data_IF_150427699194
#
_entry.id   IF_150427699194
#
_cell.length_a   1.000
_cell.length_b   1.000
_cell.length_c   1.000
_cell.angle_alpha   90.00
_cell.angle_beta   90.00
_cell.angle_gamma   90.00
#
_symmetry.space_group_name_H-M   'P 1'
#
loop_
_entity.id
_entity.type
_entity.pdbx_description
1 polymer ?
#
# COMPACT_ATOMS: atom_id res chain seq x y z
N UNK A 1 1.10 27.29 -56.84
CA UNK A 1 1.97 26.34 -57.22
C UNK A 1 2.60 25.42 -56.10
N UNK A 2 2.58 24.71 -55.61
CA UNK A 2 2.68 23.20 -55.88
C UNK A 2 3.57 22.80 -54.66
N UNK A 3 2.87 22.21 -53.55
CA UNK A 3 2.87 20.90 -53.28
C UNK A 3 4.01 19.84 -53.05
N UNK A 4 4.57 19.40 -51.98
CA UNK A 4 4.44 18.38 -51.40
C UNK A 4 5.43 18.66 -50.30
N UNK A 5 5.44 18.80 -49.06
CA UNK A 5 6.21 18.55 -48.13
C UNK A 5 5.02 16.92 -47.19
N UNK A 6 5.53 15.78 -47.68
CA UNK A 6 5.48 14.38 -47.16
C UNK A 6 5.98 14.85 -45.77
N UNK A 7 5.35 14.52 -44.64
CA UNK A 7 5.77 14.41 -43.00
C UNK A 7 5.85 12.58 -43.23
N UNK A 8 6.67 12.14 -42.85
CA UNK A 8 6.89 10.76 -42.59
C UNK A 8 6.12 10.99 -41.16
N UNK A 9 5.06 10.36 -41.05
CA UNK A 9 4.70 9.76 -39.61
C UNK A 9 5.24 8.52 -39.16
N UNK A 10 6.02 8.02 -38.53
CA UNK A 10 6.50 7.14 -37.72
C UNK A 10 4.90 5.96 -37.15
N UNK A 11 4.46 5.15 -37.83
CA UNK A 11 2.93 4.30 -37.02
C UNK A 11 3.65 3.72 -36.44
N UNK A 12 3.30 4.08 -35.15
CA UNK A 12 3.86 3.46 -33.91
C UNK A 12 2.30 1.78 -33.78
N UNK A 13 2.68 1.00 -34.48
CA UNK A 13 2.01 -0.31 -33.96
C UNK A 13 2.13 -0.90 -32.59
N UNK A 14 0.66 -0.50 -32.35
CA UNK A 14 0.85 -1.18 -30.82
C UNK A 14 0.03 -2.33 -31.26
N UNK A 15 0.74 -3.87 -30.50
CA UNK A 15 0.12 -4.73 -30.49
C UNK A 15 -1.18 -5.01 -29.56
N UNK A 16 -2.12 -4.90 -29.87
CA UNK A 16 -3.26 -5.12 -28.22
C UNK A 16 -3.89 -6.58 -28.35
N UNK A 17 -3.41 -7.17 -27.47
CA UNK A 17 -4.21 -8.23 -27.30
C UNK A 17 -5.27 -8.20 -26.81
N UNK A 18 -5.73 -8.63 -27.17
CA UNK A 18 -8.24 -8.36 -26.37
C UNK A 18 -8.46 -9.64 -25.76
N UNK A 19 -8.42 -9.90 -24.68
CA UNK A 19 -8.86 -11.22 -24.21
C UNK A 19 -10.06 -10.57 -23.87
N UNK A 20 -11.29 -11.36 -24.40
CA UNK A 20 -12.53 -11.49 -23.88
C UNK A 20 -13.06 -11.79 -22.44
N UNK A 21 -13.83 -11.36 -21.75
CA UNK A 21 -14.30 -11.25 -20.89
C UNK A 21 -14.78 -12.50 -20.49
N UNK A 22 -14.42 -13.49 -19.84
CA UNK A 22 -15.21 -15.11 -19.33
C UNK A 22 -15.56 -14.40 -17.92
N UNK A 23 -17.11 -14.89 -18.29
CA UNK A 23 -18.00 -15.00 -17.05
C UNK A 23 -17.25 -16.34 -15.92
N UNK A 24 -17.01 -16.13 -14.87
CA UNK A 24 -16.92 -17.13 -14.45
C UNK A 24 -18.20 -18.20 -13.77
N UNK A 25 -18.36 -18.86 -14.01
CA UNK A 25 -19.43 -19.74 -13.61
C UNK A 25 -19.89 -21.38 -14.39
N UNK A 26 -18.77 -22.14 -14.50
CA UNK A 26 -18.93 -23.66 -14.79
C UNK A 26 -17.40 -23.98 -15.38
N UNK A 27 -17.12 -24.62 -14.42
CA UNK A 27 -15.94 -25.62 -14.04
C UNK A 27 -14.93 -26.38 -15.22
N UNK A 28 -14.12 -26.85 -14.57
CA UNK A 28 -12.61 -27.13 -14.95
C UNK A 28 -12.01 -28.10 -16.32
N UNK A 29 -13.63 -29.06 -17.02
CA UNK A 29 -13.56 -29.17 -18.04
C UNK A 29 -13.50 -28.22 -19.32
N UNK A 30 -14.25 -27.05 -18.85
CA UNK A 30 -14.13 -26.29 -20.50
C UNK A 30 -12.41 -25.21 -20.41
N UNK A 31 -11.62 -25.53 -19.64
CA UNK A 31 -10.53 -25.16 -19.45
C UNK A 31 -9.17 -26.08 -20.07
N UNK A 32 -9.20 -26.84 -20.25
CA UNK A 32 -8.64 -27.90 -21.16
C UNK A 32 -8.80 -28.02 -22.22
N UNK A 33 -10.31 -27.59 -23.01
CA UNK A 33 -10.51 -27.49 -23.99
C UNK A 33 -10.44 -25.67 -24.61
N UNK A 34 -10.25 -25.07 -23.81
CA UNK A 34 -9.72 -23.82 -24.44
C UNK A 34 -8.19 -23.38 -24.35
N UNK A 35 -7.21 -23.87 -23.43
CA UNK A 35 -6.43 -24.02 -23.69
C UNK A 35 -5.77 -24.95 -24.86
N UNK A 36 -6.24 -26.29 -25.20
CA UNK A 36 -6.10 -26.58 -26.99
C UNK A 36 -6.19 -25.73 -27.97
N UNK A 37 -7.61 -24.77 -28.08
CA UNK A 37 -8.20 -24.14 -28.77
C UNK A 37 -6.91 -22.67 -28.95
N UNK A 38 -6.47 -21.92 -27.57
CA UNK A 38 -5.43 -20.83 -28.41
C UNK A 38 -4.18 -21.21 -28.61
N UNK A 39 -3.91 -22.85 -28.01
CA UNK A 39 -2.33 -23.57 -28.62
C UNK A 39 -2.79 -23.75 -30.22
N UNK A 40 -3.50 -23.69 -30.47
CA UNK A 40 -4.53 -23.80 -32.24
C UNK A 40 -4.09 -23.00 -33.01
N UNK A 41 -4.75 -21.83 -32.55
CA UNK A 41 -4.71 -20.74 -32.98
C UNK A 41 -3.50 -20.45 -32.88
N UNK A 42 -2.51 -20.16 -32.14
CA UNK A 42 -1.25 -19.33 -31.91
C UNK A 42 -0.38 -20.53 -32.89
N UNK A 43 -0.60 -21.46 -33.17
CA UNK A 43 0.42 -22.21 -34.03
C UNK A 43 -0.68 -22.11 -35.55
N UNK A 44 -2.09 -21.73 -36.10
CA UNK A 44 -2.19 -21.15 -36.97
C UNK A 44 -1.72 -20.21 -37.44
N UNK A 45 -1.68 -18.76 -37.15
CA UNK A 45 -1.14 -17.61 -36.84
C UNK A 45 0.24 -17.29 -37.07
N UNK A 46 1.56 -18.66 -36.47
CA UNK A 46 2.89 -18.20 -36.93
C UNK A 46 3.09 -19.32 -38.22
N UNK A 47 1.54 -19.63 -39.26
CA UNK A 47 2.20 -19.94 -40.38
C UNK A 47 2.03 -19.07 -41.15
N UNK A 48 1.19 -17.86 -40.74
CA UNK A 48 0.95 -17.07 -41.91
C UNK A 48 1.79 -15.79 -41.76
N UNK A 49 3.14 -15.45 -40.73
CA UNK A 49 4.21 -15.27 -41.26
C UNK A 49 5.57 -15.36 -41.82
N UNK A 50 5.05 -14.60 -42.85
CA UNK A 50 6.44 -14.98 -43.79
C UNK A 50 7.57 -14.63 -43.84
N UNK A 51 9.20 -15.66 -44.08
CA UNK A 51 10.21 -15.02 -43.92
C UNK A 51 10.55 -13.09 -43.98
N UNK A 52 10.32 -12.77 -45.05
CA UNK A 52 10.88 -11.40 -45.16
C UNK A 52 10.18 -9.89 -44.24
N UNK A 53 9.88 -10.39 -43.19
CA UNK A 53 9.41 -8.99 -42.18
C UNK A 53 10.87 -8.81 -41.20
N UNK A 54 11.84 -9.83 -41.32
CA UNK A 54 12.79 -9.98 -40.36
C UNK A 54 13.98 -9.47 -40.57
N UNK A 55 13.88 -8.09 -41.68
CA UNK A 55 15.20 -8.14 -41.94
C UNK A 55 15.49 -6.30 -42.18
N UNK A 56 14.82 -5.49 -41.70
CA UNK A 56 14.67 -4.47 -41.62
C UNK A 56 14.09 -3.66 -40.22
N UNK A 57 15.33 -3.22 -39.39
CA UNK A 57 15.38 -2.48 -38.74
C UNK A 57 15.98 -2.41 -36.94
N UNK A 58 16.90 -1.92 -37.22
CA UNK A 58 17.87 -1.68 -35.57
C UNK A 58 17.41 -0.27 -34.70
N UNK A 59 15.77 -1.06 -34.77
CA UNK A 59 15.27 0.29 -33.44
C UNK A 59 14.58 -0.55 -32.94
N UNK A 60 14.96 -0.28 -31.18
CA UNK A 60 14.68 -1.28 -29.83
C UNK A 60 12.95 -0.79 -29.79
N UNK A 61 12.33 -1.93 -29.71
CA UNK A 61 10.82 -1.88 -29.68
C UNK A 61 10.96 -2.23 -28.27
N UNK A 62 9.99 -1.20 -27.11
CA UNK A 62 9.72 -1.69 -26.33
C UNK A 62 8.44 -1.96 -26.12
N UNK A 63 8.24 -3.23 -25.77
CA UNK A 63 7.25 -4.21 -25.85
C UNK A 63 6.40 -3.91 -24.28
N UNK A 64 5.38 -2.51 -24.29
CA UNK A 64 4.65 -2.58 -22.92
C UNK A 64 3.72 -3.15 -22.92
N UNK A 65 3.25 -4.69 -21.74
CA UNK A 65 2.23 -5.17 -21.82
C UNK A 65 1.45 -4.34 -20.66
N UNK A 66 0.24 -4.17 -20.81
CA UNK A 66 -0.67 -3.53 -20.26
C UNK A 66 -1.04 -4.50 -19.52
N UNK A 67 -1.35 -5.08 -18.63
CA UNK A 67 -2.05 -6.09 -18.04
C UNK A 67 -3.40 -5.46 -17.77
N UNK A 68 -4.61 -5.87 -18.26
CA UNK A 68 -5.68 -5.76 -17.81
C UNK A 68 -5.93 -6.10 -16.33
N UNK A 69 -6.49 -5.29 -15.15
CA UNK A 69 -7.00 -5.49 -14.61
C UNK A 69 -8.40 -6.72 -14.22
N UNK A 70 -7.78 -7.60 -13.96
CA UNK A 70 -9.21 -8.63 -13.58
C UNK A 70 -9.23 -8.67 -12.29
N UNK A 71 -10.39 -8.13 -12.09
CA UNK A 71 -10.91 -8.23 -10.86
C UNK A 71 -11.60 -9.72 -9.84
N UNK A 72 -10.71 -10.45 -9.93
CA UNK A 72 -10.83 -11.77 -9.51
C UNK A 72 -10.17 -11.91 -7.87
N UNK A 73 -11.03 -12.10 -7.01
CA UNK A 73 -10.72 -12.82 -5.48
C UNK A 73 -10.11 -13.59 -5.03
N UNK A 74 -9.25 -14.37 -5.98
CA UNK A 74 -8.72 -15.49 -5.57
C UNK A 74 -7.41 -15.76 -5.50
N UNK A 75 -6.56 -16.11 -4.34
CA UNK A 75 -5.15 -16.34 -4.47
C UNK A 75 -4.19 -17.02 -5.31
N UNK A 76 -5.56 -18.20 -5.74
CA UNK A 76 -4.93 -19.12 -6.74
C UNK A 76 -4.63 -18.36 -8.34
N UNK A 77 -5.41 -17.57 -8.72
CA UNK A 77 -5.73 -17.22 -9.80
C UNK A 77 -4.32 -16.10 -9.91
N UNK A 78 -3.89 -15.69 -9.54
CA UNK A 78 -2.64 -14.63 -9.34
C UNK A 78 -1.69 -15.68 -9.39
N UNK A 79 -1.50 -16.98 -8.80
CA UNK A 79 -0.26 -18.17 -8.65
C UNK A 79 -0.55 -18.35 -10.05
N UNK A 80 -1.65 -19.01 -10.30
CA UNK A 80 -1.67 -19.42 -12.15
C UNK A 80 -1.10 -18.98 -13.17
N UNK A 81 -1.76 -17.54 -12.91
CA UNK A 81 -1.08 -16.52 -14.10
C UNK A 81 0.36 -16.08 -14.13
N UNK A 82 1.01 -16.42 -12.96
CA UNK A 82 2.59 -16.24 -12.77
C UNK A 82 3.19 -17.88 -12.96
N UNK A 83 2.75 -19.05 -12.94
CA UNK A 83 3.61 -19.75 -13.59
C UNK A 83 3.30 -20.43 -14.80
N UNK A 84 2.12 -19.33 -15.52
CA UNK A 84 1.85 -19.42 -17.02
C UNK A 84 2.70 -18.52 -17.44
N UNK A 85 3.73 -17.50 -16.66
CA UNK A 85 4.40 -16.33 -17.21
C UNK A 85 5.68 -16.82 -16.83
N UNK A 86 6.52 -17.29 -15.83
CA UNK A 86 7.18 -18.33 -15.86
C UNK A 86 7.74 -18.96 -16.49
N UNK A 87 6.37 -19.92 -16.82
CA UNK A 87 6.62 -21.04 -17.84
C UNK A 87 6.52 -20.02 -19.56
N UNK A 88 6.26 -19.07 -19.49
CA UNK A 88 6.20 -18.38 -21.18
C UNK A 88 7.58 -18.06 -21.49
N UNK A 89 8.21 -17.40 -20.33
CA UNK A 89 9.64 -16.63 -20.47
C UNK A 89 10.43 -18.07 -20.17
N UNK A 90 10.63 -19.09 -19.68
CA UNK A 90 11.47 -20.16 -19.63
C UNK A 90 10.99 -20.53 -21.90
N UNK A 91 9.98 -20.37 -22.36
CA UNK A 91 9.98 -20.95 -23.85
C UNK A 91 10.43 -19.64 -24.85
N UNK A 92 11.32 -18.77 -24.56
CA UNK A 92 11.54 -17.25 -25.24
C UNK A 92 12.80 -17.40 -25.26
N UNK A 93 14.00 -18.21 -24.35
CA UNK A 93 14.94 -18.28 -24.68
C UNK A 93 15.81 -18.20 -25.99
N UNK A 94 16.76 -17.35 -26.17
CA UNK A 94 18.26 -17.15 -26.38
C UNK A 94 18.42 -15.62 -27.04
N UNK A 95 18.46 -14.59 -26.21
CA UNK A 95 19.55 -13.41 -26.39
C UNK A 95 20.54 -13.09 -25.38
N UNK A 96 21.51 -13.17 -24.46
CA UNK A 96 22.45 -13.42 -23.38
C UNK A 96 23.05 -12.35 -22.81
N UNK A 97 22.72 -11.31 -22.87
CA UNK A 97 23.22 -9.99 -22.14
C UNK A 97 22.24 -9.55 -21.16
N UNK A 98 21.24 -8.98 -21.59
CA UNK A 98 20.75 -8.07 -20.78
C UNK A 98 19.63 -8.62 -19.95
N UNK A 99 19.32 -10.18 -20.23
CA UNK A 99 18.36 -10.70 -18.91
C UNK A 99 18.70 -11.28 -17.77
N UNK A 100 20.15 -11.92 -17.77
CA UNK A 100 20.49 -11.93 -16.45
C UNK A 100 20.19 -11.35 -15.83
N UNK A 101 20.74 -9.87 -15.95
CA UNK A 101 20.48 -8.59 -14.91
C UNK A 101 19.34 -8.68 -14.25
N UNK A 102 18.59 -8.73 -15.13
CA UNK A 102 16.91 -8.59 -14.86
C UNK A 102 16.33 -9.79 -13.99
N UNK A 103 16.68 -10.86 -14.20
CA UNK A 103 16.37 -12.21 -13.78
C UNK A 103 16.71 -12.29 -12.12
N UNK A 104 18.16 -12.01 -11.75
CA UNK A 104 18.75 -12.07 -11.05
C UNK A 104 18.38 -10.74 -9.79
N UNK A 105 17.56 -9.35 -10.40
CA UNK A 105 17.20 -8.56 -9.90
C UNK A 105 15.57 -8.88 -9.03
N UNK A 106 15.17 -9.88 -10.15
CA UNK A 106 13.82 -10.36 -9.93
C UNK A 106 14.07 -11.15 -8.56
N UNK A 107 14.75 -12.36 -8.88
CA UNK A 107 14.99 -13.15 -8.03
C UNK A 107 15.14 -12.51 -6.29
N UNK A 108 15.69 -11.63 -5.94
CA UNK A 108 16.28 -10.98 -5.13
C UNK A 108 15.02 -10.30 -4.44
N UNK A 109 14.09 -9.79 -4.97
CA UNK A 109 12.70 -9.51 -4.39
C UNK A 109 11.99 -9.80 -4.06
N UNK A 110 11.87 -11.29 -4.57
CA UNK A 110 10.86 -12.26 -4.24
C UNK A 110 11.66 -13.06 -2.99
N UNK A 111 13.10 -12.93 -2.77
CA UNK A 111 13.38 -13.50 -1.61
C UNK A 111 13.49 -12.23 -0.27
N UNK A 112 13.20 -11.55 -0.65
CA UNK A 112 12.55 -10.07 0.46
C UNK A 112 11.28 -10.11 0.81
N UNK A 113 10.40 -10.10 -0.23
CA UNK A 113 8.73 -10.80 0.44
C UNK A 113 8.70 -12.32 0.75
N UNK A 114 9.51 -13.06 0.61
CA UNK A 114 9.35 -14.79 1.15
C UNK A 114 10.30 -14.92 2.78
N UNK A 115 11.11 -13.96 2.64
CA UNK A 115 11.81 -13.76 4.17
C UNK A 115 11.12 -13.02 5.10
N UNK A 116 10.12 -11.71 4.76
CA UNK A 116 9.82 -10.76 5.61
C UNK A 116 7.97 -11.28 5.64
N UNK A 117 7.78 -12.17 5.10
CA UNK A 117 6.40 -12.81 5.24
C UNK A 117 6.69 -13.67 6.36
N UNK A 118 7.84 -14.90 6.02
CA UNK A 118 8.04 -16.08 7.05
C UNK A 118 8.60 -15.21 8.41
N UNK A 119 9.23 -13.81 8.43
CA UNK A 119 9.24 -13.48 9.27
C UNK A 119 8.06 -13.01 10.16
N UNK A 120 6.71 -12.69 9.77
CA UNK A 120 5.73 -11.81 9.96
C UNK A 120 5.02 -13.01 10.82
N UNK A 121 4.55 -14.42 9.82
CA UNK A 121 4.14 -15.59 9.99
C UNK A 121 4.80 -15.98 11.80
N UNK A 122 6.03 -16.13 11.74
CA UNK A 122 6.65 -16.96 12.56
C UNK A 122 6.80 -15.76 13.65
N UNK A 123 6.72 -14.86 13.49
CA UNK A 123 6.54 -13.84 14.97
C UNK A 123 5.13 -13.70 15.87
N UNK A 124 4.04 -13.82 14.71
CA UNK A 124 2.93 -14.22 15.38
C UNK A 124 2.61 -15.42 15.73
N UNK A 125 3.38 -16.29 14.96
CA UNK A 125 3.00 -17.72 16.18
C UNK A 125 3.72 -17.66 17.11
N UNK A 126 5.36 -17.13 17.27
CA UNK A 126 5.95 -17.10 18.56
C UNK A 126 5.76 -15.87 19.17
N UNK A 127 4.67 -15.09 19.42
CA UNK A 127 3.87 -13.90 20.06
C UNK A 127 3.20 -14.38 21.14
N UNK A 128 2.74 -16.26 20.78
CA UNK A 128 1.55 -16.47 21.79
C UNK A 128 1.73 -16.29 23.40
N UNK A 129 3.02 -17.10 23.79
CA UNK A 129 2.89 -16.43 25.36
C UNK A 129 3.06 -15.18 25.51
N UNK A 130 3.91 -14.15 24.85
CA UNK A 130 4.09 -13.12 24.43
C UNK A 130 2.44 -12.23 25.22
N UNK A 131 1.80 -12.98 24.28
CA UNK A 131 0.45 -12.18 24.49
C UNK A 131 -0.57 -12.80 25.94
N UNK A 132 -0.16 -14.32 25.82
CA UNK A 132 -0.50 -14.56 27.47
C UNK A 132 0.04 -13.65 28.29
N UNK A 133 0.99 -12.97 28.57
CA UNK A 133 2.01 -12.64 29.46
C UNK A 133 1.05 -10.82 29.39
N UNK A 134 0.92 -10.28 28.51
CA UNK A 134 0.29 -9.26 28.33
C UNK A 134 -1.35 -8.98 28.43
N UNK A 135 -1.78 -9.96 28.40
CA UNK A 135 -3.41 -10.34 28.72
C UNK A 135 -3.20 -10.59 30.55
N UNK A 136 -2.38 -11.11 31.16
CA UNK A 136 -1.68 -11.21 32.50
C UNK A 136 -1.23 -9.73 33.26
N UNK A 137 -0.69 -8.96 32.64
CA UNK A 137 -0.11 -8.04 32.62
C UNK A 137 -1.18 -6.77 33.21
N UNK A 138 -2.20 -6.71 31.67
CA UNK A 138 -3.01 -5.97 31.63
C UNK A 138 -4.28 -6.21 32.66
N UNK A 139 -4.14 -7.72 33.24
CA UNK A 139 -5.15 -7.35 34.73
C UNK A 139 -4.47 -6.78 35.70
N UNK A 140 -3.75 -6.43 35.68
CA UNK A 140 -2.84 -5.82 37.11
C UNK A 140 -2.31 -4.21 36.73
N UNK A 141 -1.75 -4.07 36.03
CA UNK A 141 -0.94 -2.66 35.06
C UNK A 141 -1.44 -2.40 33.84
N UNK A 142 -2.28 -2.06 33.76
CA UNK A 142 -2.92 -1.39 32.06
C UNK A 142 -1.65 -0.73 31.19
N UNK A 143 -1.60 0.29 32.09
CA UNK A 143 0.09 1.53 31.47
C UNK A 143 1.23 0.64 30.84
N UNK A 144 1.29 -0.83 31.90
CA UNK A 144 2.46 -1.27 31.64
C UNK A 144 2.48 -2.36 30.47
N UNK A 145 1.45 -2.86 30.18
CA UNK A 145 0.60 -3.97 29.09
C UNK A 145 0.80 -2.76 27.49
N UNK A 146 0.27 -1.74 27.93
CA UNK A 146 0.01 -0.74 26.80
C UNK A 146 2.01 -0.13 26.36
N UNK A 147 2.64 0.29 27.06
CA UNK A 147 4.07 0.40 26.81
C UNK A 147 4.84 -0.76 26.31
N UNK A 148 4.73 -2.07 27.19
CA UNK A 148 5.09 -4.03 26.73
C UNK A 148 4.80 -3.96 24.86
N UNK A 149 3.43 -3.63 24.83
CA UNK A 149 2.70 -4.29 23.74
C UNK A 149 3.45 -3.48 22.67
N UNK A 150 3.76 -1.99 22.85
CA UNK A 150 4.00 -0.79 21.72
C UNK A 150 5.42 -1.34 21.50
N UNK A 151 6.51 -1.71 23.06
CA UNK A 151 8.15 -1.75 22.89
C UNK A 151 8.17 -3.19 21.56
N UNK A 152 7.07 -4.34 21.92
CA UNK A 152 7.47 -5.48 21.08
C UNK A 152 6.79 -5.19 19.62
N UNK A 153 5.98 -4.34 19.36
CA UNK A 153 5.47 -4.39 18.02
C UNK A 153 5.92 -3.63 17.23
N UNK A 154 6.94 -2.61 17.66
CA UNK A 154 7.74 -1.54 17.45
C UNK A 154 9.39 -2.16 17.22
N UNK A 155 9.73 -3.15 17.84
CA UNK A 155 10.87 -4.06 17.73
C UNK A 155 10.05 -4.69 16.11
N UNK A 156 8.88 -5.55 16.26
CA UNK A 156 8.60 -6.37 15.07
C UNK A 156 8.52 -5.63 13.97
N UNK A 157 8.03 -4.67 13.86
CA UNK A 157 8.14 -3.69 12.65
C UNK A 157 9.55 -2.92 12.12
N UNK A 158 10.64 -2.41 13.29
CA UNK A 158 11.86 -2.79 12.52
C UNK A 158 12.51 -3.66 12.20
N UNK A 159 12.35 -5.18 12.47
CA UNK A 159 12.52 -6.10 11.90
C UNK A 159 12.31 -6.14 10.49
N UNK A 160 11.15 -6.16 10.33
CA UNK A 160 10.11 -6.03 9.07
C UNK A 160 10.70 -5.16 7.96
N UNK A 161 10.82 -3.23 8.49
CA UNK A 161 11.79 -2.44 7.91
C UNK A 161 13.00 -2.79 7.36
N UNK A 162 13.87 -3.49 8.33
CA UNK A 162 14.78 -3.73 8.12
C UNK A 162 15.31 -5.22 7.09
N UNK A 163 14.51 -6.30 6.75
CA UNK A 163 14.32 -7.59 6.33
C UNK A 163 13.68 -6.20 4.79
N UNK A 164 12.94 -5.95 4.57
CA UNK A 164 12.37 -5.68 3.44
C UNK A 164 13.33 -4.10 2.83
N UNK A 165 14.48 -3.90 3.58
CA UNK A 165 15.32 -2.85 2.82
C UNK A 165 14.85 -1.27 2.69
N UNK A 166 13.78 -1.31 3.63
CA UNK A 166 13.54 0.11 3.35
C UNK A 166 14.37 1.31 4.03
N UNK A 167 13.95 2.24 3.76
CA UNK A 167 15.26 3.92 4.51
C UNK A 167 14.11 5.02 4.28
N UNK A 168 13.78 5.01 5.55
CA UNK A 168 12.72 6.15 5.81
C UNK A 168 13.27 7.33 6.65
N UNK A 169 13.29 8.45 6.18
CA UNK A 169 13.56 9.86 6.19
C UNK A 169 12.45 10.31 7.17
N UNK A 170 12.62 10.74 8.23
CA UNK A 170 11.32 10.74 8.98
C UNK A 170 11.97 12.72 9.72
N UNK A 171 10.87 13.46 8.92
CA UNK A 171 10.75 14.52 9.38
C UNK A 171 9.74 15.77 10.11
N UNK A 172 10.17 16.51 11.23
CA UNK A 172 9.33 17.02 11.67
C UNK A 172 8.65 16.25 12.92
N UNK A 173 9.21 15.58 13.61
CA UNK A 173 9.17 14.52 14.68
C UNK A 173 9.29 15.67 15.83
N UNK A 174 9.56 16.47 15.73
CA UNK A 174 9.92 17.56 16.86
C UNK A 174 8.79 18.25 17.44
N UNK A 175 7.94 18.36 16.26
CA UNK A 175 6.31 18.95 16.20
C UNK A 175 5.32 18.43 16.80
N UNK A 176 5.65 16.90 16.73
CA UNK A 176 4.67 16.00 17.60
C UNK A 176 4.46 16.42 19.10
N UNK A 177 3.19 17.03 19.34
CA UNK A 177 2.51 16.92 20.86
C UNK A 177 3.04 15.81 21.69
N UNK A 178 3.79 15.92 22.92
CA UNK A 178 4.66 14.86 23.94
C UNK A 178 3.54 14.54 24.79
N UNK A 179 2.93 15.20 25.59
CA UNK A 179 2.26 15.61 26.69
C UNK A 179 0.67 15.76 26.19
N UNK A 180 0.23 15.28 25.22
CA UNK A 180 -1.17 15.26 24.40
C UNK A 180 -1.85 14.60 23.90
N UNK A 181 -2.47 13.55 23.60
CA UNK A 181 -2.98 12.55 23.08
C UNK A 181 -3.33 13.50 21.77
N UNK A 182 -3.40 12.95 19.97
CA UNK A 182 -3.44 13.83 18.68
C UNK A 182 -4.16 13.19 17.79
N UNK A 183 -4.57 13.20 16.91
CA UNK A 183 -5.44 12.63 15.84
C UNK A 183 -4.22 12.87 14.56
N UNK A 184 -3.58 11.19 14.64
CA UNK A 184 -2.74 11.73 13.39
C UNK A 184 -3.97 11.52 12.06
N UNK A 185 -3.67 12.29 11.34
CA UNK A 185 -4.43 12.37 9.98
C UNK A 185 -3.16 11.86 8.31
N UNK A 186 -3.25 11.12 7.82
CA UNK A 186 -2.17 10.65 6.78
C UNK A 186 -2.57 10.50 5.67
N UNK A 187 -1.67 10.59 4.27
CA UNK A 187 -2.74 9.84 3.08
C UNK A 187 -1.95 7.75 3.35
N UNK A 188 -3.01 7.44 2.39
CA UNK A 188 -2.55 5.99 2.60
C UNK A 188 -2.57 5.46 1.05
N UNK A 189 -1.02 5.16 0.71
CA UNK A 189 -0.72 3.93 -0.34
C UNK A 189 -0.31 2.76 -0.02
N UNK A 190 0.46 2.59 1.29
CA UNK A 190 0.92 0.93 1.10
C UNK A 190 0.19 0.35 2.47
N UNK A 191 0.33 -0.85 2.71
CA UNK A 191 0.54 -1.69 3.71
C UNK A 191 1.66 -0.96 4.47
N UNK A 192 2.63 -1.05 4.02
CA UNK A 192 3.88 -0.44 4.84
C UNK A 192 3.93 1.08 5.67
N UNK A 193 2.77 1.66 5.52
CA UNK A 193 2.36 3.40 5.91
C UNK A 193 2.18 2.57 7.40
N UNK A 194 1.15 1.94 7.84
CA UNK A 194 0.98 1.33 8.83
C UNK A 194 2.64 1.28 9.57
N UNK A 195 2.95 0.11 9.08
CA UNK A 195 4.62 -0.43 9.44
C UNK A 195 5.64 0.87 9.87
N UNK A 196 6.16 1.60 9.03
CA UNK A 196 7.16 2.73 8.95
C UNK A 196 6.27 3.65 9.89
N UNK A 197 4.89 3.92 10.35
CA UNK A 197 4.70 5.23 11.18
C UNK A 197 4.69 4.74 12.47
N UNK A 198 4.38 3.23 12.75
CA UNK A 198 4.16 3.13 14.08
C UNK A 198 5.47 3.04 14.65
N UNK A 199 6.00 2.92 14.09
CA UNK A 199 7.47 2.48 14.54
C UNK A 199 7.95 4.06 15.22
N UNK A 200 7.57 5.02 15.17
CA UNK A 200 7.96 6.29 15.31
C UNK A 200 7.06 7.29 16.77
N UNK A 201 5.69 6.27 16.47
CA UNK A 201 4.57 7.34 17.34
C UNK A 201 5.70 7.52 19.03
N UNK A 202 5.49 8.53 19.82
CA UNK A 202 5.68 8.89 20.87
C UNK A 202 5.55 8.33 22.11
N UNK A 203 3.97 7.95 22.01
CA UNK A 203 3.02 7.12 23.19
C UNK A 203 1.98 6.08 22.54
N UNK A 204 1.63 5.84 23.05
CA UNK A 204 0.35 4.43 22.66
C UNK A 204 -0.59 5.26 21.93
N UNK A 205 -0.73 4.50 20.47
CA UNK A 205 -1.87 5.20 19.33
C UNK A 205 -2.27 3.88 18.77
N UNK A 206 -3.96 4.27 18.57
CA UNK A 206 -4.38 3.20 17.88
C UNK A 206 -5.16 3.45 16.34
N UNK A 207 -4.92 2.56 15.69
CA UNK A 207 -5.22 2.73 14.31
C UNK A 207 -6.17 2.74 14.13
N UNK A 208 -7.17 3.39 13.08
CA UNK A 208 -8.74 3.12 12.37
C UNK A 208 -7.85 2.02 11.40
N UNK A 209 -8.69 0.67 11.39
CA UNK A 209 -8.66 -0.38 10.59
C UNK A 209 -9.72 -0.93 10.23
N UNK A 210 -9.75 -1.92 8.64
CA UNK A 210 -10.95 -2.40 8.44
C UNK A 210 -11.16 -3.33 10.05
N UNK A 211 -12.66 -3.49 9.54
CA UNK A 211 -13.15 -5.14 10.19
C UNK A 211 -12.75 -6.09 9.78
N UNK A 212 -12.49 -6.34 8.73
CA UNK A 212 -11.76 -8.02 8.29
C UNK A 212 -10.43 -7.84 9.00
N UNK A 213 -9.82 -7.39 9.52
CA UNK A 213 -8.50 -7.77 10.75
C UNK A 213 -8.94 -8.63 11.86
N UNK A 214 -10.05 -8.32 12.10
CA UNK A 214 -10.50 -9.36 13.54
C UNK A 214 -10.72 -10.43 12.97
N UNK A 215 -10.76 -11.28 11.80
CA UNK A 215 -10.82 -12.34 11.26
C UNK A 215 -9.35 -12.78 11.41
N UNK A 216 -8.17 -12.05 11.80
CA UNK A 216 -7.01 -12.87 11.56
C UNK A 216 -6.38 -12.96 12.97
N UNK A 217 -6.33 -13.92 13.55
CA UNK A 217 -6.10 -14.05 15.04
C UNK A 217 -4.68 -13.47 15.23
N UNK A 218 -4.31 -13.81 16.39
CA UNK A 218 -3.23 -13.32 16.81
C UNK A 218 -2.62 -11.49 17.14
N UNK A 219 -2.55 -11.24 15.04
CA UNK A 219 -2.66 -9.83 14.74
C UNK A 219 -3.64 -9.25 15.20
N UNK A 220 -5.31 -9.60 15.27
CA UNK A 220 -6.69 -9.11 15.62
C UNK A 220 -5.98 -8.69 17.49
N UNK A 221 -5.21 -9.52 18.19
CA UNK A 221 -4.63 -9.53 19.29
C UNK A 221 -4.18 -8.41 19.91
N UNK A 222 -2.82 -8.41 18.56
CA UNK A 222 -1.91 -7.31 18.99
C UNK A 222 -2.16 -6.10 18.68
N UNK A 223 -2.87 -5.72 17.66
CA UNK A 223 -3.95 -4.15 17.12
C UNK A 223 -4.92 -4.21 18.25
N UNK A 224 -5.80 -5.10 19.07
CA UNK A 224 -6.45 -4.51 20.02
C UNK A 224 -5.49 -4.62 21.37
N UNK A 225 -4.34 -4.91 21.81
CA UNK A 225 -3.69 -4.27 23.06
C UNK A 225 -3.17 -2.89 22.39
N UNK A 226 -2.88 -2.65 21.48
CA UNK A 226 -2.49 -1.22 20.50
C UNK A 226 -3.48 -0.51 20.61
N UNK A 227 -5.09 -0.37 21.32
CA UNK A 227 -6.31 0.31 21.10
C UNK A 227 -6.49 0.48 19.33
N UNK A 228 -6.06 -0.36 18.52
CA UNK A 228 -6.71 -0.22 17.30
C UNK A 228 -8.34 -0.38 17.19
N UNK A 229 -8.59 0.33 16.62
CA UNK A 229 -10.07 0.05 16.27
C UNK A 229 -10.80 -0.32 14.68
N UNK A 230 -11.86 -0.93 14.88
CA UNK A 230 -12.01 -1.40 13.34
C UNK A 230 -13.43 -1.04 13.02
N UNK A 231 -13.09 -0.57 11.97
CA UNK A 231 -14.60 0.32 10.77
C UNK A 231 -15.00 -0.53 10.16
N UNK A 232 -16.29 -0.96 10.29
CA UNK A 232 -17.24 -1.70 9.12
C UNK A 232 -17.83 -0.15 8.40
N UNK A 233 -17.27 -0.39 7.53
CA UNK A 233 -17.89 0.86 6.54
C UNK A 233 -19.15 0.20 5.78
N UNK A 234 -19.37 -0.74 6.00
CA UNK A 234 -20.95 -1.37 4.95
C UNK A 234 -21.81 -1.13 6.08
N UNK A 235 -21.87 -0.63 7.27
CA UNK A 235 -22.51 -0.51 8.46
C UNK A 235 -22.47 0.80 9.06
N UNK A 236 -22.95 2.00 8.70
CA UNK A 236 -23.26 3.49 8.91
C UNK A 236 -23.09 3.05 10.65
N UNK A 237 -23.86 2.46 11.46
CA UNK A 237 -24.30 2.55 13.00
C UNK A 237 -22.75 2.11 13.33
N UNK A 238 -22.68 0.88 12.98
CA UNK A 238 -21.17 0.52 13.07
C UNK A 238 -19.76 1.32 13.14
N UNK A 239 -20.33 2.03 11.68
CA UNK A 239 -19.06 2.87 11.18
C UNK A 239 -18.95 4.16 12.47
N UNK A 240 -20.27 4.69 12.90
CA UNK A 240 -20.39 5.46 14.07
C UNK A 240 -20.03 4.76 15.65
N UNK A 241 -20.33 4.10 15.63
CA UNK A 241 -20.18 3.59 17.13
C UNK A 241 -18.21 3.64 16.78
N UNK A 242 -17.21 3.22 15.82
CA UNK A 242 -15.84 3.31 15.75
C UNK A 242 -15.95 4.56 16.12
N UNK A 243 -16.28 5.40 15.18
CA UNK A 243 -15.75 6.60 15.43
C UNK A 243 -16.09 7.39 16.79
N UNK A 244 -16.94 7.10 17.83
CA UNK A 244 -17.04 7.60 19.00
C UNK A 244 -15.88 6.80 20.28
N UNK A 245 -15.47 5.58 19.80
CA UNK A 245 -15.10 4.92 20.96
C UNK A 245 -13.47 5.85 20.18
N UNK A 246 -13.36 6.54 19.06
CA UNK A 246 -11.99 6.48 19.04
C UNK A 246 -12.07 8.03 19.67
N UNK A 247 -13.20 9.00 19.67
CA UNK A 247 -13.02 9.98 20.74
C UNK A 247 -13.23 9.58 22.31
N UNK A 248 -13.27 8.69 22.74
CA UNK A 248 -13.39 8.13 24.00
C UNK A 248 -11.59 7.42 23.82
N UNK A 249 -11.09 6.71 23.01
CA UNK A 249 -9.60 6.55 23.45
C UNK A 249 -8.91 7.95 23.53
N UNK A 250 -9.38 8.64 22.49
CA UNK A 250 -8.33 10.47 22.94
C UNK A 250 -8.97 10.61 24.13
N UNK A 251 -10.00 10.75 24.68
CA UNK A 251 -10.09 11.46 25.65
C UNK A 251 -9.34 10.79 27.10
N UNK A 252 -9.24 9.00 27.18
CA UNK A 252 -8.27 8.65 27.83
C UNK A 252 -6.65 8.50 27.76
N UNK A 253 -6.62 9.49 26.74
CA UNK A 253 -4.68 9.56 26.66
C UNK A 253 -4.32 8.95 25.34
N UNK A 254 -5.24 8.11 24.90
CA UNK A 254 -4.41 7.31 23.87
C UNK A 254 -4.83 8.25 22.55
N UNK A 255 -3.44 8.18 21.30
CA UNK A 255 -3.31 9.01 20.30
C UNK A 255 -4.08 7.97 19.20
N UNK A 256 -4.63 8.56 17.96
CA UNK A 256 -5.51 7.79 17.32
C UNK A 256 -4.84 8.40 15.52
N UNK A 257 -4.40 7.12 15.04
CA UNK A 257 -4.18 7.63 13.67
C UNK A 257 -5.48 6.87 12.18
N UNK A 258 -5.96 8.17 11.47
CA UNK A 258 -7.06 7.62 10.60
C UNK A 258 -6.08 7.93 9.64
N UNK A 259 -6.45 7.31 8.42
CA UNK A 259 -6.13 7.20 7.07
C UNK A 259 -7.67 7.75 6.14
N UNK A 260 -7.80 9.04 6.48
CA UNK A 260 -9.20 9.38 5.69
C UNK A 260 -9.89 9.31 4.37
N UNK A 261 -9.14 8.88 3.55
CA UNK A 261 -9.51 7.90 2.08
C UNK A 261 -9.95 6.79 2.11
N UNK A 262 -9.58 6.07 3.36
CA UNK A 262 -10.67 5.08 3.89
C UNK A 262 -10.07 3.83 2.75
N UNK A 263 -9.21 3.86 1.73
CA UNK A 263 -8.54 3.02 1.09
C UNK A 263 -7.43 3.53 0.72
N UNK A 264 -6.21 2.24 0.13
CA UNK A 264 -4.70 3.17 -0.22
C UNK A 264 -5.23 3.51 -1.63
N UNK A 265 -4.78 4.40 -1.86
CA UNK A 265 -4.68 5.30 -3.49
C UNK A 265 -3.45 4.41 -4.28
N UNK A 266 -4.35 3.95 -5.14
CA UNK A 266 -3.61 3.31 -6.29
C UNK A 266 -4.18 4.91 -7.61
N UNK A 267 -4.35 5.67 -7.41
CA UNK A 267 -4.11 6.22 -8.67
C UNK A 267 -2.73 7.39 -8.35
N UNK A 268 -2.41 7.92 -9.62
CA UNK A 268 -1.29 9.18 -9.49
C UNK A 268 -1.79 10.25 -9.07
N UNK A 269 -3.03 10.78 -8.82
CA UNK A 269 -3.19 11.71 -7.83
C UNK A 269 -2.58 11.54 -6.18
N UNK A 270 -2.38 12.70 -5.55
CA UNK A 270 -1.57 12.92 -4.76
C UNK A 270 -2.42 12.29 -3.61
N UNK A 271 -3.77 12.11 -3.19
CA UNK A 271 -4.74 12.09 -2.20
C UNK A 271 -5.64 11.35 -2.68
N UNK A 272 -6.44 11.25 -2.47
CA UNK A 272 -8.09 10.80 -2.54
C UNK A 272 -8.61 11.36 -1.18
N UNK A 273 -10.51 11.73 -1.68
CA UNK A 273 -10.99 12.72 -1.42
C UNK A 273 -11.54 11.93 -0.06
N UNK A 274 -10.83 12.46 1.05
CA UNK A 274 -11.05 12.30 2.61
C UNK A 274 -12.97 11.99 2.62
N UNK A 275 -13.19 11.02 3.14
CA UNK A 275 -14.27 10.85 4.27
C UNK A 275 -14.61 12.16 5.31
N UNK A 276 -15.74 12.72 5.36
CA UNK A 276 -16.20 14.20 5.69
C UNK A 276 -16.19 13.63 7.18
N UNK A 277 -16.47 12.51 7.99
CA UNK A 277 -16.17 12.26 9.32
C UNK A 277 -15.65 12.02 9.79
N UNK A 278 -14.21 11.94 9.02
CA UNK A 278 -13.04 11.37 9.99
C UNK A 278 -12.25 12.91 10.91
N UNK A 279 -12.48 13.99 10.20
CA UNK A 279 -11.89 15.10 11.02
C UNK A 279 -12.83 15.27 12.61
N UNK A 280 -13.74 14.49 12.87
CA UNK A 280 -15.04 14.99 13.42
C UNK A 280 -14.59 14.38 14.74
N UNK A 281 -13.46 13.17 14.85
CA UNK A 281 -13.00 12.69 15.97
C UNK A 281 -12.15 14.11 16.92
N UNK A 282 -11.45 14.33 16.08
CA UNK A 282 -10.47 15.53 16.38
C UNK A 282 -10.98 16.83 17.37
N UNK A 283 -12.89 17.40 16.63
CA UNK A 283 -13.30 18.65 16.83
C UNK A 283 -14.18 17.90 18.45
N UNK A 284 -14.30 16.50 18.49
CA UNK A 284 -15.12 16.52 19.49
C UNK A 284 -14.75 15.69 20.28
N UNK A 285 -13.23 15.12 20.71
CA UNK A 285 -12.77 15.14 21.65
C UNK A 285 -11.37 16.31 21.57
N UNK A 286 -11.65 17.11 20.62
CA UNK A 286 -10.57 18.65 21.25
C UNK A 286 -9.10 18.58 21.44
N UNK A 287 -8.92 18.03 20.45
CA UNK A 287 -7.09 17.49 20.57
C UNK A 287 -6.62 17.94 18.97
N UNK A 288 -5.21 18.14 19.04
CA UNK A 288 -4.91 18.70 17.75
C UNK A 288 -4.66 17.84 16.84
N UNK A 289 -4.87 18.29 15.71
CA UNK A 289 -4.40 17.28 14.25
C UNK A 289 -3.24 17.42 13.92
N UNK A 290 -2.52 16.16 14.03
CA UNK A 290 -1.04 16.43 13.22
C UNK A 290 -1.07 15.60 11.55
N UNK A 291 -0.95 16.38 10.70
CA UNK A 291 -1.32 15.87 9.35
C UNK A 291 0.11 15.33 9.47
N UNK A 292 0.38 14.06 8.49
CA UNK A 292 0.96 12.84 8.50
C UNK A 292 1.42 12.96 6.66
N UNK A 293 2.37 13.24 5.92
CA UNK A 293 2.82 12.64 5.13
C UNK A 293 3.55 11.98 4.54
N UNK A 294 3.12 11.04 3.87
CA UNK A 294 3.93 9.31 3.50
C UNK A 294 4.03 9.57 1.87
N UNK A 295 5.39 9.70 1.47
CA UNK A 295 5.92 9.83 -0.04
C UNK A 295 6.55 8.55 -0.56
N UNK A 296 5.91 8.25 -1.85
CA UNK A 296 7.12 6.58 -2.51
C UNK A 296 6.80 5.85 -1.27
N UNK A 297 5.82 5.40 -0.73
CA UNK A 297 5.66 4.03 0.15
C UNK A 297 4.95 2.95 -1.16
N UNK A 298 4.37 3.19 -1.75
CA UNK A 298 4.13 2.62 -2.98
C UNK A 298 4.69 1.36 -3.92
N UNK A 299 6.19 2.05 -4.21
CA UNK A 299 7.10 1.80 -4.41
C UNK A 299 7.61 0.50 -3.61
N UNK A 300 7.17 0.23 -2.68
CA UNK A 300 8.21 -0.78 -1.55
C UNK A 300 7.47 -2.42 -1.55
N UNK A 301 6.45 -2.29 -2.37
CA UNK A 301 4.99 -3.07 -2.48
C UNK A 301 4.26 -3.34 -3.62
N UNK A 302 3.31 -2.05 -3.41
CA UNK A 302 1.99 -1.73 -4.17
C UNK A 302 2.29 -1.80 -5.67
N UNK A 303 3.42 -1.13 -5.92
CA UNK A 303 3.32 -1.17 -7.86
C UNK A 303 3.92 -2.16 -8.18
N UNK A 304 4.76 -2.93 -7.21
CA UNK A 304 5.37 -4.52 -8.10
C UNK A 304 4.58 -5.90 -7.03
N UNK A 305 3.93 -5.30 -6.33
CA UNK A 305 3.64 -6.87 -5.61
C UNK A 305 3.52 -8.04 -6.59
N UNK A 306 3.68 -9.45 -5.97
CA UNK A 306 4.27 -9.81 -4.53
C UNK A 306 6.19 -9.95 -4.70
N UNK A 307 6.87 -8.43 -5.40
CA UNK A 307 8.41 -8.41 -5.12
C UNK A 307 7.86 -7.34 -3.56
N UNK A 308 9.23 -6.75 -2.97
CA UNK A 308 9.32 -6.09 -1.95
C UNK A 308 10.77 -5.62 -2.38
N UNK A 309 10.77 -4.04 -2.74
CA UNK A 309 11.86 -3.42 -3.08
C UNK A 309 12.32 -2.73 -2.33
N UNK A 310 13.77 -2.46 -2.42
CA UNK A 310 14.56 -1.57 -1.59
C UNK A 310 13.92 -0.36 -1.86
N UNK A 311 13.30 0.86 -1.52
CA UNK A 311 12.65 2.05 -1.23
C UNK A 311 13.40 3.24 -0.18
N UNK A 312 13.33 4.36 -0.90
CA UNK A 312 13.73 5.60 0.28
C UNK A 312 12.05 6.09 0.09
N UNK A 313 11.75 6.02 1.69
CA UNK A 313 10.60 7.18 2.05
C UNK A 313 10.63 8.12 2.63
N UNK A 314 9.93 9.09 2.43
CA UNK A 314 10.05 10.50 3.10
C UNK A 314 8.43 10.47 4.18
N UNK A 315 8.58 10.59 5.24
CA UNK A 315 7.09 10.61 6.13
C UNK A 315 7.99 11.84 6.84
N UNK A 316 6.67 13.02 6.48
CA UNK A 316 6.64 14.56 7.32
C UNK A 316 5.42 14.85 7.88
N UNK A 317 6.03 14.89 9.44
CA UNK A 317 4.72 15.55 10.42
C UNK A 317 4.89 17.22 10.21
N UNK A 318 3.87 17.12 9.89
CA UNK A 318 3.30 19.19 9.65
C UNK A 318 3.31 19.31 10.90
N UNK A 319 2.61 20.89 11.23
CA UNK A 319 2.91 21.88 12.28
C UNK A 319 1.33 21.20 12.60
N UNK A 320 0.92 20.56 14.09
CA UNK A 320 -0.16 20.65 14.86
C UNK A 320 -1.30 21.55 14.13
N UNK A 321 -2.38 21.35 14.28
CA UNK A 321 -3.77 22.09 14.03
C UNK A 321 -4.61 22.15 15.19
N UNK A 322 -4.59 23.19 16.21
CA UNK A 322 -5.30 23.00 17.30
C UNK A 322 -7.01 22.69 16.57
N UNK A 323 -7.97 21.83 16.78
CA UNK A 323 -9.05 22.28 17.38
C UNK A 323 -10.15 22.42 18.08
N UNK A 324 -9.70 23.45 19.50
CA UNK A 324 -10.37 23.74 20.44
C UNK A 324 -11.03 25.18 19.85
N UNK A 325 -12.20 25.40 20.90
CA UNK A 325 -12.85 26.57 20.21
C UNK A 325 -12.84 26.75 18.64
N UNK A 326 -13.15 26.18 17.77
CA UNK A 326 -12.85 26.32 16.42
C UNK A 326 -14.47 26.73 15.86
N UNK A 327 -14.75 27.80 15.25
CA UNK A 327 -15.92 28.42 14.94
C UNK A 327 -16.47 27.73 13.99
N UNK A 328 -17.86 27.95 13.19
CA UNK A 328 -18.31 27.12 12.03
C UNK A 328 -17.77 27.20 11.20
N UNK A 329 -17.07 28.46 10.44
CA UNK A 329 -16.41 28.48 8.92
C UNK A 329 -14.95 27.68 9.57
N UNK A 330 -14.38 27.71 10.18
CA UNK A 330 -13.27 27.32 10.95
C UNK A 330 -13.34 25.75 10.67
N UNK A 331 -14.48 25.60 11.31
CA UNK A 331 -14.58 23.44 11.33
C UNK A 331 -14.87 23.11 9.92
N UNK A 332 -15.66 23.82 9.19
CA UNK A 332 -15.83 23.72 8.11
C UNK A 332 -14.43 23.49 6.61
N UNK A 333 -13.62 24.89 6.95
CA UNK A 333 -12.44 24.79 6.25
C UNK A 333 -11.44 23.67 7.15
N UNK A 334 -11.56 23.26 7.67
CA UNK A 334 -10.36 22.27 8.78
C UNK A 334 -10.28 21.01 7.66
N UNK A 335 -11.12 20.74 6.70
CA UNK A 335 -10.61 19.23 6.08
C UNK A 335 -9.92 19.80 4.94
N UNK A 336 -10.45 21.00 3.93
CA UNK A 336 -9.48 21.51 2.93
C UNK A 336 -8.01 22.20 3.76
N UNK A 337 -8.34 22.32 4.70
CA UNK A 337 -6.86 22.67 5.12
C UNK A 337 -5.42 21.83 5.69
N UNK A 338 -6.20 20.69 6.30
CA UNK A 338 -5.53 19.59 6.24
C UNK A 338 -4.99 18.88 5.07
N UNK A 339 -5.87 18.53 4.06
CA UNK A 339 -5.92 18.19 2.42
C UNK A 339 -4.72 19.06 2.06
N UNK A 340 -5.12 20.33 1.77
CA UNK A 340 -3.85 21.08 1.14
C UNK A 340 -2.43 21.07 2.01
N UNK A 341 -2.26 20.68 3.45
CA UNK A 341 -0.58 20.82 3.57
C UNK A 341 -0.11 19.33 3.41
N UNK A 342 -1.21 18.42 3.02
CA UNK A 342 -0.84 17.06 2.98
C UNK A 342 -0.42 16.95 1.20
N UNK A 343 -1.09 17.21 0.42
CA UNK A 343 -0.91 17.59 -1.01
C UNK A 343 0.35 18.35 -1.13
N UNK A 344 0.57 19.33 -0.49
CA UNK A 344 1.80 20.94 -0.85
C UNK A 344 3.01 19.47 -0.22
N UNK A 345 2.81 19.17 0.90
CA UNK A 345 4.01 18.41 1.44
C UNK A 345 4.37 17.23 0.83
N UNK A 346 3.23 16.40 0.10
CA UNK A 346 3.82 15.07 -0.69
C UNK A 346 4.04 15.90 -2.15
N UNK A 347 4.07 16.68 -2.86
CA UNK A 347 4.36 17.32 -4.19
C UNK A 347 6.28 17.51 -3.46
N UNK A 348 5.94 18.53 -2.34
CA UNK A 348 7.50 18.96 -1.74
C UNK A 348 8.34 17.38 -1.83
N UNK A 349 7.69 16.73 -1.28
CA UNK A 349 8.66 15.82 -0.78
C UNK A 349 9.31 14.25 -2.20
N UNK A 350 7.93 14.42 -2.80
CA UNK A 350 8.02 13.71 -3.99
C UNK A 350 9.23 14.35 -4.77
N UNK A 351 9.32 15.50 -5.23
CA UNK A 351 10.53 16.10 -5.76
C UNK A 351 11.82 15.84 -5.15
N UNK A 352 11.95 16.16 -3.97
CA UNK A 352 13.27 15.82 -3.08
C UNK A 352 13.53 14.07 -3.46
N UNK A 353 12.86 13.16 -3.45
CA UNK A 353 13.42 12.16 -3.71
C UNK A 353 13.59 11.99 -5.65
N UNK A 354 12.91 12.89 -6.26
CA UNK A 354 13.71 12.86 -7.27
C UNK A 354 15.11 13.20 -7.91
N UNK A 355 15.49 14.02 -6.81
CA UNK A 355 16.71 15.25 -7.10
C UNK A 355 16.36 16.29 -7.57
N UNK A 356 15.08 16.41 -7.96
CA UNK A 356 15.13 17.85 -9.24
C UNK A 356 15.20 19.24 -7.97
N UNK A 357 15.90 18.88 -6.91
CA UNK A 357 16.28 20.27 -6.15
C UNK A 357 17.72 20.65 -6.26
N UNK A 358 18.38 20.66 -7.10
CA UNK A 358 19.48 21.53 -7.43
C UNK A 358 19.58 22.12 -8.21
#
# INVERSE_FOLDING_TARGET
MSKNELQSSGKHRRCVLRMARVNCGSLAADFVLAGKSAARKARRERHFMSKNELQSSGKHRRCVLRMARVNCGSLAEHLYARLAFLQWHRYTGNKEGGRRICACRMESFMIRFIITALFVILFLILSIPLLIAEWIIGKFNPPLKDRSSLAIVNWAFRMVLRLSGVSVTYIGEDRIPKDTPVLYVGNHRSYFDIVMTYVRVPRTTGYISKVEFLKIPLLSNWMKNLHCLFLDRSDLKAGMKTILAAIEEIKNGVSICIFPEGTRNRTDAPLLEFHAGSLKIAEKAQCPIVPMTIANAEQIFEAHSPCIRKTKVIIEYGEPIETKNLDRTQQKALTSQVVARISETYEKNMKLLSGENK
#
